data_IF_113515079967
#
_entry.id   IF_113515079967
#
_cell.length_a   1.000
_cell.length_b   1.000
_cell.length_c   1.000
_cell.angle_alpha   90.00
_cell.angle_beta   90.00
_cell.angle_gamma   90.00
#
_symmetry.space_group_name_H-M   'P 1'
#
loop_
_entity.id
_entity.type
_entity.pdbx_description
1 polymer ?
#
# COMPACT_ATOMS: atom_id res chain seq x y z
N UNK A 1 13.07 36.68 36.65
CA UNK A 1 13.12 35.24 36.35
C UNK A 1 11.75 34.78 36.17
N UNK A 2 11.27 35.34 34.87
CA UNK A 2 9.76 34.88 34.92
C UNK A 2 9.30 34.59 32.94
N UNK A 3 10.75 35.12 31.95
CA UNK A 3 11.15 34.68 30.74
C UNK A 3 10.80 33.18 30.06
N UNK A 4 11.60 31.42 31.30
CA UNK A 4 11.51 30.94 30.63
C UNK A 4 10.23 29.92 30.50
N UNK A 5 9.27 30.15 31.56
CA UNK A 5 7.98 29.85 31.68
C UNK A 5 7.38 29.92 30.74
N UNK A 6 7.35 30.82 30.06
CA UNK A 6 6.61 31.25 28.63
C UNK A 6 6.64 30.28 27.38
N UNK A 7 8.36 30.40 27.51
CA UNK A 7 8.98 29.70 26.46
C UNK A 7 8.38 28.07 26.60
N UNK A 8 8.34 27.80 27.45
CA UNK A 8 8.11 26.51 27.80
C UNK A 8 6.59 25.67 27.16
N UNK A 9 6.25 26.69 27.96
CA UNK A 9 4.36 26.57 27.73
C UNK A 9 4.25 26.59 25.81
N UNK A 10 4.86 27.49 25.12
CA UNK A 10 4.72 27.86 23.52
C UNK A 10 5.18 26.43 23.24
N UNK A 11 6.11 25.99 23.78
CA UNK A 11 7.20 24.82 23.15
C UNK A 11 6.08 23.21 23.05
N UNK A 12 5.22 23.12 24.49
CA UNK A 12 4.49 22.31 24.81
C UNK A 12 3.65 22.15 23.97
N UNK A 13 2.76 23.31 23.43
CA UNK A 13 1.69 23.57 22.43
C UNK A 13 1.60 23.43 21.21
N UNK A 14 3.33 23.39 20.45
CA UNK A 14 3.30 23.15 19.43
C UNK A 14 4.03 21.83 19.45
N UNK A 15 4.81 21.10 20.06
CA UNK A 15 4.53 19.54 20.53
C UNK A 15 3.20 18.77 20.25
N UNK A 16 2.46 19.41 21.29
CA UNK A 16 1.10 19.28 21.02
C UNK A 16 0.63 19.03 19.65
N UNK A 17 0.71 20.07 18.84
CA UNK A 17 -0.22 20.31 17.26
C UNK A 17 0.52 19.37 16.71
N UNK A 18 1.62 19.40 16.65
CA UNK A 18 2.78 18.52 15.39
C UNK A 18 2.20 17.02 15.83
N UNK A 19 1.60 16.73 17.18
CA UNK A 19 1.56 14.82 17.47
C UNK A 19 0.08 14.82 16.98
N UNK A 20 -1.00 15.90 17.51
CA UNK A 20 -2.57 16.08 16.85
C UNK A 20 -2.26 15.98 14.76
N UNK A 21 -1.22 16.24 14.15
CA UNK A 21 -1.05 16.48 12.69
C UNK A 21 -0.36 15.04 12.31
N UNK A 22 0.21 14.05 13.43
CA UNK A 22 0.67 12.90 12.60
C UNK A 22 -0.51 11.60 13.40
N UNK A 23 -1.02 11.65 13.87
CA UNK A 23 -2.36 11.54 14.61
C UNK A 23 -3.44 11.24 13.46
N UNK A 24 -3.57 12.63 12.90
CA UNK A 24 -4.82 12.69 11.54
C UNK A 24 -4.00 12.17 10.19
N UNK A 25 -2.71 11.80 10.05
CA UNK A 25 -2.50 11.59 9.03
C UNK A 25 -2.24 9.51 9.01
N UNK A 26 -2.60 9.34 10.00
CA UNK A 26 -2.63 7.79 10.09
C UNK A 26 -3.98 7.44 9.84
N UNK A 27 -5.25 8.55 10.15
CA UNK A 27 -6.89 8.32 9.87
C UNK A 27 -6.94 8.89 8.67
N UNK A 28 -5.97 8.76 7.70
CA UNK A 28 -6.54 9.48 6.37
C UNK A 28 -5.86 7.95 5.59
N UNK A 29 -5.32 6.43 6.34
CA UNK A 29 -5.44 5.56 5.51
C UNK A 29 -7.05 4.87 5.63
N UNK A 30 -8.13 5.22 5.46
CA UNK A 30 -9.56 5.16 5.05
C UNK A 30 -9.53 3.73 4.04
N UNK A 31 -10.71 2.95 4.37
CA UNK A 31 -11.36 1.95 3.75
C UNK A 31 -11.45 1.77 2.04
N UNK A 32 -10.97 3.42 1.54
CA UNK A 32 -11.16 4.10 0.05
C UNK A 32 -9.51 3.59 -0.54
N UNK A 33 -8.66 3.38 0.71
CA UNK A 33 -7.55 3.66 0.11
C UNK A 33 -7.11 1.76 -0.19
N UNK A 34 -7.89 1.11 0.90
CA UNK A 34 -7.65 -0.15 0.58
C UNK A 34 -8.44 -0.78 -0.18
N UNK A 35 -9.56 -0.20 -1.13
CA UNK A 35 -10.04 -0.52 -2.18
C UNK A 35 -9.82 -0.09 -3.65
N UNK A 36 -8.91 0.66 -3.59
CA UNK A 36 -8.23 1.03 -4.42
C UNK A 36 -6.97 0.03 -4.88
N UNK A 37 -6.06 -0.16 -3.38
CA UNK A 37 -4.83 -1.42 -3.54
C UNK A 37 -5.24 -2.64 -4.23
N UNK A 38 -6.16 -2.96 -3.67
CA UNK A 38 -6.74 -4.63 -3.82
C UNK A 38 -7.34 -4.72 -5.11
N UNK A 39 -7.83 -3.63 -6.13
CA UNK A 39 -8.34 -3.77 -7.22
C UNK A 39 -6.90 -3.50 -7.86
N UNK A 40 -5.60 -2.65 -7.89
CA UNK A 40 -4.29 -2.46 -8.41
C UNK A 40 -3.81 -3.70 -8.59
N UNK A 41 -3.97 -4.49 -7.18
CA UNK A 41 -3.23 -5.74 -6.93
C UNK A 41 -3.62 -6.75 -7.88
N UNK A 42 -5.10 -7.19 -8.07
CA UNK A 42 -5.77 -7.99 -9.06
C UNK A 42 -5.37 -7.75 -10.33
N UNK A 43 -5.67 -6.44 -10.42
CA UNK A 43 -5.23 -6.37 -12.07
C UNK A 43 -3.88 -6.27 -12.19
N UNK A 44 -2.40 -6.49 -11.62
CA UNK A 44 -1.37 -6.60 -11.79
C UNK A 44 -1.33 -8.21 -11.45
N UNK A 45 -2.24 -8.83 -11.25
CA UNK A 45 -2.27 -10.47 -10.69
C UNK A 45 -2.76 -11.59 -12.37
N UNK A 46 -3.95 -10.68 -12.35
CA UNK A 46 -4.78 -10.62 -13.67
C UNK A 46 -3.90 -10.39 -15.02
N UNK A 47 -2.98 -9.57 -14.72
CA UNK A 47 -2.12 -9.39 -16.29
C UNK A 47 -0.92 -10.18 -15.99
N UNK A 48 0.17 -10.43 -15.33
CA UNK A 48 0.81 -11.83 -15.13
C UNK A 48 0.42 -13.06 -15.05
N UNK A 49 -0.79 -12.98 -14.88
CA UNK A 49 -1.51 -14.18 -15.35
C UNK A 49 -1.74 -14.87 -16.99
N UNK A 50 -2.44 -13.47 -17.44
CA UNK A 50 -2.39 -13.72 -18.83
C UNK A 50 -1.39 -13.81 -19.48
N UNK A 51 0.27 -13.18 -19.09
CA UNK A 51 1.12 -13.57 -19.80
C UNK A 51 1.90 -14.85 -19.55
N UNK A 52 1.83 -15.44 -18.67
CA UNK A 52 1.90 -16.57 -17.88
C UNK A 52 1.33 -17.55 -19.15
N UNK A 53 -0.18 -17.71 -18.90
CA UNK A 53 -1.07 -18.10 -20.25
C UNK A 53 -0.46 -18.04 -21.38
N UNK A 54 0.07 -17.00 -21.77
CA UNK A 54 0.50 -16.85 -23.39
C UNK A 54 1.60 -17.79 -23.67
N UNK A 55 2.63 -17.52 -22.61
CA UNK A 55 3.77 -17.81 -22.47
C UNK A 55 3.53 -19.71 -22.41
N UNK A 56 2.83 -20.44 -21.78
CA UNK A 56 2.35 -21.73 -22.05
C UNK A 56 1.49 -22.06 -23.17
N UNK A 57 1.14 -21.31 -23.93
CA UNK A 57 0.70 -21.50 -25.38
C UNK A 57 1.86 -21.94 -26.39
N UNK A 58 2.69 -21.19 -26.38
CA UNK A 58 4.14 -21.19 -26.93
C UNK A 58 4.58 -22.32 -26.56
N UNK A 59 5.31 -22.92 -24.96
CA UNK A 59 5.81 -23.84 -24.70
C UNK A 59 4.73 -24.74 -25.60
N UNK A 60 3.43 -25.12 -25.13
CA UNK A 60 2.66 -26.27 -25.87
C UNK A 60 2.61 -26.33 -27.36
N UNK A 61 2.88 -25.14 -28.01
CA UNK A 61 2.94 -24.97 -29.22
C UNK A 61 4.41 -25.97 -29.92
N UNK A 62 5.87 -25.44 -28.84
CA UNK A 62 6.61 -25.85 -28.96
C UNK A 62 7.14 -27.67 -28.47
N UNK A 63 6.07 -28.10 -27.67
CA UNK A 63 6.11 -29.06 -26.66
C UNK A 63 6.71 -29.34 -26.17
N UNK A 64 7.14 -28.15 -25.11
CA UNK A 64 7.63 -27.94 -23.79
C UNK A 64 6.63 -27.95 -22.61
N UNK A 65 7.00 -28.48 -21.62
CA UNK A 65 5.96 -28.43 -20.50
C UNK A 65 5.25 -26.76 -19.90
N UNK A 66 3.56 -26.78 -19.66
CA UNK A 66 3.57 -25.59 -19.45
C UNK A 66 3.08 -25.48 -17.79
N UNK A 67 3.47 -24.09 -17.01
CA UNK A 67 3.65 -24.13 -15.85
C UNK A 67 2.74 -22.91 -15.26
N UNK A 68 2.02 -23.41 -14.44
CA UNK A 68 0.58 -22.32 -13.58
C UNK A 68 1.36 -22.02 -12.14
N UNK A 69 0.79 -20.85 -12.11
CA UNK A 69 1.39 -20.34 -10.48
C UNK A 69 -0.41 -19.97 -10.24
N UNK A 70 -0.37 -20.93 -9.49
CA UNK A 70 -1.68 -20.51 -8.37
C UNK A 70 -1.34 -19.28 -7.70
N UNK A 71 -1.91 -18.11 -7.42
CA UNK A 71 -2.08 -17.26 -6.55
C UNK A 71 -3.24 -17.00 -5.72
N UNK A 72 -3.56 -17.53 -4.30
CA UNK A 72 -4.65 -17.56 -3.77
C UNK A 72 -4.98 -16.09 -3.03
N UNK A 73 -5.50 -14.97 -3.70
CA UNK A 73 -5.66 -14.00 -3.61
C UNK A 73 -6.95 -14.13 -2.58
N UNK A 74 -6.73 -13.59 -1.10
CA UNK A 74 -7.90 -13.74 0.15
C UNK A 74 -8.79 -12.14 0.08
#
# INVERSE_FOLDING_TARGET
MTGTNMLNSKFFSILALISILFLSACANLGPASLKGERNNYNVAVQRTNDEQLLLNLVRLKYRDTPFFLEVSSV
#
